data_IF_040653547314
#
_entry.id   IF_040653547314
#
_cell.length_a   1.000
_cell.length_b   1.000
_cell.length_c   1.000
_cell.angle_alpha   90.00
_cell.angle_beta   90.00
_cell.angle_gamma   90.00
#
_symmetry.space_group_name_H-M   'P 1'
#
loop_
_entity.id
_entity.type
_entity.pdbx_description
1 polymer ?
#
# COMPACT_ATOMS: atom_id res chain seq x y z
N UNK A 1 -27.17 4.55 -16.17
CA UNK A 1 -26.38 6.00 -16.35
C UNK A 1 -24.67 5.52 -15.61
N UNK A 2 -24.08 4.48 -16.35
CA UNK A 2 -22.88 4.10 -16.24
C UNK A 2 -21.89 4.78 -16.36
N UNK A 3 -21.65 5.77 -17.44
CA UNK A 3 -20.85 6.45 -17.69
C UNK A 3 -20.23 7.40 -17.17
N UNK A 4 -20.95 7.98 -16.05
CA UNK A 4 -20.57 9.03 -15.26
C UNK A 4 -19.20 8.60 -13.95
N UNK A 5 -19.79 7.18 -13.51
CA UNK A 5 -19.17 6.70 -12.32
C UNK A 5 -18.11 6.36 -12.73
N UNK A 6 -17.43 5.70 -14.09
CA UNK A 6 -16.39 5.58 -14.39
C UNK A 6 -15.46 6.63 -14.81
N UNK A 7 -15.98 7.65 -15.69
CA UNK A 7 -15.36 9.43 -15.26
C UNK A 7 -14.78 9.64 -14.02
N UNK A 8 -15.59 9.82 -13.12
CA UNK A 8 -15.32 10.12 -12.03
C UNK A 8 -14.38 9.10 -11.05
N UNK A 9 -14.60 8.02 -11.97
CA UNK A 9 -13.50 7.09 -10.60
C UNK A 9 -12.04 7.40 -11.27
N UNK A 10 -12.10 7.41 -12.40
CA UNK A 10 -10.59 7.85 -13.23
C UNK A 10 -10.21 9.08 -12.67
N UNK A 11 -10.64 10.53 -12.53
CA UNK A 11 -10.41 11.39 -11.84
C UNK A 11 -9.91 11.84 -10.29
N UNK A 12 -10.43 10.81 -9.62
CA UNK A 12 -10.61 10.53 -8.05
C UNK A 12 -9.05 9.96 -7.83
N UNK A 13 -8.47 10.59 -6.64
CA UNK A 13 -7.20 9.79 -5.95
C UNK A 13 -7.85 8.39 -4.99
N UNK A 14 -7.27 7.30 -5.05
CA UNK A 14 -7.82 6.37 -4.19
C UNK A 14 -8.09 6.63 -2.40
N UNK A 15 -7.91 7.46 -1.84
CA UNK A 15 -8.23 7.94 -0.73
C UNK A 15 -9.70 8.62 -0.73
N UNK A 16 -10.00 9.68 -2.18
CA UNK A 16 -11.31 10.13 -2.19
C UNK A 16 -11.96 9.22 -2.76
N UNK A 17 -11.72 8.11 -3.66
CA UNK A 17 -12.62 6.85 -3.64
C UNK A 17 -13.32 5.97 -2.49
N UNK A 18 -12.09 6.32 -1.39
CA UNK A 18 -12.41 5.37 -0.27
C UNK A 18 -13.89 6.23 0.42
N UNK A 19 -13.28 7.43 0.41
CA UNK A 19 -14.01 8.69 0.88
C UNK A 19 -15.63 8.56 0.62
N UNK A 20 -15.47 8.75 -1.07
CA UNK A 20 -16.86 8.78 -1.85
C UNK A 20 -17.78 7.90 -1.49
N UNK A 21 -17.43 6.12 -1.74
CA UNK A 21 -18.25 5.50 -1.06
C UNK A 21 -18.95 5.29 -0.11
N UNK A 22 -18.28 5.47 1.62
CA UNK A 22 -18.30 5.75 2.45
C UNK A 22 -19.47 6.61 2.78
N UNK A 23 -19.34 7.58 2.23
CA UNK A 23 -19.81 9.05 2.18
C UNK A 23 -21.60 8.27 1.12
N UNK A 24 -21.59 7.61 0.06
CA UNK A 24 -22.37 6.99 -0.55
C UNK A 24 -23.31 6.21 0.53
N UNK A 25 -22.77 5.39 1.49
CA UNK A 25 -23.33 4.48 2.37
C UNK A 25 -23.90 4.57 3.59
N UNK A 26 -23.53 6.08 3.69
CA UNK A 26 -24.12 7.10 4.91
C UNK A 26 -23.41 5.99 6.39
N UNK A 27 -21.57 5.24 6.17
CA UNK A 27 -21.29 5.30 6.67
C UNK A 27 -20.16 6.44 7.78
N UNK A 28 -19.70 6.00 8.76
CA UNK A 28 -19.18 6.50 9.65
C UNK A 28 -17.52 5.67 9.18
N UNK A 29 -16.26 6.54 9.90
CA UNK A 29 -14.88 5.66 9.45
C UNK A 29 -14.99 4.29 10.18
N UNK A 30 -15.12 4.25 11.47
CA UNK A 30 -15.52 3.14 12.01
C UNK A 30 -16.39 1.86 11.22
N UNK A 31 -17.77 2.47 11.09
CA UNK A 31 -18.87 1.66 10.49
C UNK A 31 -18.22 1.04 8.98
N UNK A 32 -17.25 1.79 8.57
CA UNK A 32 -16.81 1.53 6.89
C UNK A 32 -15.58 0.44 7.82
N UNK A 33 -14.16 0.28 8.43
CA UNK A 33 -13.46 -0.63 8.83
C UNK A 33 -14.30 -1.72 9.94
N UNK A 34 -15.75 -2.12 10.24
CA UNK A 34 -16.09 -3.14 10.43
C UNK A 34 -16.80 -3.52 9.04
N UNK A 35 -17.58 -3.10 8.44
CA UNK A 35 -17.78 -3.59 6.81
C UNK A 35 -17.20 -4.28 6.02
N UNK A 36 -15.90 -3.63 6.13
CA UNK A 36 -14.91 -4.34 5.49
C UNK A 36 -14.28 -5.39 6.02
N UNK A 37 -13.82 -5.70 7.03
CA UNK A 37 -13.63 -6.40 8.01
C UNK A 37 -14.43 -8.16 7.67
N UNK A 38 -16.20 -7.73 8.19
CA UNK A 38 -16.59 -8.66 7.79
C UNK A 38 -16.88 -9.45 6.07
N UNK A 39 -16.49 -8.44 5.51
CA UNK A 39 -16.31 -9.19 4.06
C UNK A 39 -15.04 -9.67 4.08
N UNK A 40 -13.97 -9.42 4.80
CA UNK A 40 -12.98 -10.08 4.06
C UNK A 40 -11.54 -9.76 5.00
N UNK A 41 -11.01 -10.86 5.32
CA UNK A 41 -10.17 -10.75 6.85
C UNK A 41 -8.92 -10.42 6.23
N UNK A 42 -8.53 -9.85 5.36
CA UNK A 42 -7.70 -8.41 4.83
C UNK A 42 -7.54 -7.29 5.56
N UNK A 43 -8.86 -6.80 6.12
CA UNK A 43 -9.24 -6.02 6.65
C UNK A 43 -9.25 -6.07 7.69
N UNK A 44 -8.79 -7.26 8.90
CA UNK A 44 -9.06 -7.73 10.32
C UNK A 44 -7.48 -6.59 11.11
N UNK A 45 -8.13 -5.63 12.15
CA UNK A 45 -6.97 -4.92 12.47
C UNK A 45 -6.94 -3.88 11.89
N UNK A 46 -8.44 -3.28 10.48
CA UNK A 46 -7.87 -2.07 9.87
C UNK A 46 -9.05 -1.27 11.17
N UNK A 47 -8.91 -0.36 11.57
CA UNK A 47 -9.46 0.51 12.77
C UNK A 47 -9.41 2.06 11.77
N UNK A 48 -10.87 2.81 12.70
CA UNK A 48 -11.20 4.35 11.94
C UNK A 48 -9.70 5.20 11.75
N UNK A 49 -8.48 5.05 12.85
CA UNK A 49 -7.49 5.25 12.53
C UNK A 49 -6.70 5.45 11.27
N UNK A 50 -6.90 4.02 10.51
CA UNK A 50 -6.17 3.54 9.55
C UNK A 50 -7.08 4.15 7.99
N UNK A 51 -8.83 3.66 8.37
CA UNK A 51 -9.05 4.54 7.17
C UNK A 51 -8.83 5.72 7.69
N UNK A 52 -9.15 6.55 8.16
CA UNK A 52 -8.82 8.35 8.31
C UNK A 52 -7.43 8.56 7.33
N UNK A 53 -6.52 7.83 8.15
CA UNK A 53 -5.22 8.15 7.07
C UNK A 53 -5.31 7.83 5.73
N UNK A 54 -5.88 6.52 5.15
CA UNK A 54 -5.69 6.21 3.91
C UNK A 54 -7.10 7.35 3.46
N UNK A 55 -7.99 7.89 3.63
CA UNK A 55 -8.64 9.25 3.14
C UNK A 55 -8.21 9.93 3.05
N UNK A 56 -6.83 9.85 4.05
CA UNK A 56 -6.53 11.65 4.36
C UNK A 56 -5.19 11.68 2.75
N UNK A 57 -4.88 10.34 2.21
CA UNK A 57 -3.68 9.92 1.59
C UNK A 57 -2.64 9.92 1.81
N UNK A 58 -2.65 9.45 3.28
CA UNK A 58 -1.04 10.08 4.25
C UNK A 58 -0.86 8.28 4.14
N UNK A 59 -1.36 7.35 4.04
CA UNK A 59 -0.89 6.11 4.11
C UNK A 59 -1.94 5.03 3.00
N UNK A 60 -0.85 4.38 2.34
CA UNK A 60 -1.42 3.89 1.02
C UNK A 60 -2.44 2.17 1.59
N UNK A 61 -2.89 1.67 1.40
CA UNK A 61 -3.49 0.38 1.41
C UNK A 61 -2.78 -0.64 0.45
N UNK A 62 -2.40 -1.96 1.17
CA UNK A 62 -1.57 -2.78 0.27
C UNK A 62 -1.86 -3.42 -1.02
N UNK A 63 -1.56 -3.48 -1.87
CA UNK A 63 -2.14 -4.24 -3.08
C UNK A 63 -3.09 -5.20 -3.52
N UNK A 64 -3.36 -6.19 -1.95
CA UNK A 64 -4.00 -6.98 -2.11
C UNK A 64 -5.39 -6.54 -1.20
N UNK A 65 -5.35 -5.35 -0.20
CA UNK A 65 -6.73 -4.73 0.34
C UNK A 65 -7.14 -3.78 -0.83
N UNK A 66 -6.00 -3.26 -1.46
CA UNK A 66 -6.74 -2.62 -3.14
C UNK A 66 -7.43 -3.44 -3.74
N UNK A 67 -7.31 -4.57 -4.16
CA UNK A 67 -7.93 -5.48 -4.73
C UNK A 67 -9.37 -5.40 -3.91
N UNK A 68 -9.33 -5.91 -2.66
CA UNK A 68 -10.22 -6.14 -1.60
C UNK A 68 -11.56 -4.92 -1.94
N UNK A 69 -10.41 -3.84 -1.71
CA UNK A 69 -11.71 -2.53 -1.78
C UNK A 69 -12.35 -2.19 -3.51
N UNK A 70 -11.76 -2.71 -4.37
CA UNK A 70 -12.41 -2.69 -5.64
C UNK A 70 -13.94 -3.62 -6.26
N UNK A 71 -13.83 -4.92 -5.30
CA UNK A 71 -14.72 -5.73 -5.46
C UNK A 71 -15.80 -5.54 -4.52
N UNK A 72 -15.19 -5.21 -3.69
CA UNK A 72 -16.20 -4.92 -1.99
C UNK A 72 -16.89 -3.21 -2.41
N UNK A 73 -16.45 -2.37 -2.52
CA UNK A 73 -17.01 -0.56 -2.96
C UNK A 73 -17.62 -0.86 -3.98
N UNK A 74 -16.84 -1.20 -5.26
CA UNK A 74 -17.01 -1.10 -6.49
C UNK A 74 -17.37 -2.12 -7.08
N UNK A 75 -18.28 -3.00 -6.95
CA UNK A 75 -18.37 -4.54 -7.88
C UNK A 75 -18.71 -4.18 -9.61
N UNK A 76 -19.02 -3.15 -9.66
CA UNK A 76 -19.42 -2.93 -10.93
C UNK A 76 -18.63 -2.41 -12.25
N UNK A 77 -17.73 -1.92 -11.34
CA UNK A 77 -16.30 -0.93 -11.67
C UNK A 77 -14.82 -1.34 -11.18
N UNK A 78 -14.64 -3.02 -10.91
CA UNK A 78 -13.82 -3.40 -10.41
C UNK A 78 -12.55 -3.09 -11.13
N UNK A 79 -12.37 -3.54 -11.85
CA UNK A 79 -11.18 -3.38 -12.77
C UNK A 79 -10.89 -1.88 -13.02
N UNK A 80 -11.57 -0.91 -13.14
CA UNK A 80 -11.46 0.25 -13.48
C UNK A 80 -11.07 0.81 -12.14
N UNK A 81 -11.75 0.96 -10.96
CA UNK A 81 -11.35 1.13 -9.80
C UNK A 81 -9.93 0.74 -9.41
N UNK A 82 -9.70 -0.37 -9.62
CA UNK A 82 -8.40 -0.79 -9.26
C UNK A 82 -7.20 -0.68 -10.52
N UNK A 83 -7.26 -0.29 -11.78
CA UNK A 83 -6.69 0.58 -12.18
C UNK A 83 -6.09 1.62 -11.76
N UNK A 84 -7.37 2.61 -11.52
CA UNK A 84 -6.84 3.70 -11.21
C UNK A 84 -6.03 3.67 -9.67
N UNK A 85 -6.72 2.77 -8.93
CA UNK A 85 -6.05 2.64 -6.97
C UNK A 85 -4.47 2.38 -7.00
N UNK A 86 -4.06 1.46 -8.29
CA UNK A 86 -2.80 1.03 -8.44
C UNK A 86 -2.06 2.25 -8.96
N UNK A 87 -2.39 2.91 -10.09
CA UNK A 87 -1.79 4.04 -10.71
C UNK A 87 -1.30 5.64 -9.61
N UNK A 88 -2.40 5.70 -8.74
CA UNK A 88 -2.69 6.32 -7.87
C UNK A 88 -1.46 6.54 -6.83
N UNK A 89 -1.17 5.13 -6.42
CA UNK A 89 -0.26 4.98 -5.73
C UNK A 89 1.43 5.82 -5.82
N UNK A 90 2.02 6.21 -5.43
CA UNK A 90 3.32 6.98 -5.60
C UNK A 90 4.40 5.51 -5.50
N UNK A 91 4.61 5.79 -6.67
CA UNK A 91 5.83 4.39 -7.76
C UNK A 91 6.41 5.24 -6.84
N UNK A 92 7.69 4.36 -5.91
CA UNK A 92 8.97 4.49 -5.45
C UNK A 92 9.77 5.29 -6.53
N UNK A 93 9.83 6.82 -7.13
CA UNK A 93 10.44 7.39 -8.00
C UNK A 93 10.91 8.24 -6.66
N UNK A 94 10.92 7.94 -5.67
CA UNK A 94 12.17 8.10 -4.75
C UNK A 94 13.62 7.50 -5.46
N UNK A 95 14.37 8.71 -6.69
CA UNK A 95 15.37 8.27 -6.41
C UNK A 95 16.52 7.61 -5.19
N UNK A 96 16.06 6.27 -5.12
CA UNK A 96 17.09 5.86 -3.91
C UNK A 96 18.65 5.92 -4.96
N UNK A 97 19.30 6.86 -4.35
CA UNK A 97 20.60 6.91 -4.63
C UNK A 97 21.50 5.63 -3.82
N UNK A 98 20.80 4.42 -4.92
CA UNK A 98 21.68 3.47 -4.62
C UNK A 98 23.20 3.79 -5.16
N UNK A 99 23.93 4.71 -4.36
CA UNK A 99 25.25 4.75 -4.27
C UNK A 99 25.60 3.34 -4.70
N UNK A 100 26.04 2.70 -5.82
CA UNK A 100 26.47 1.56 -6.03
C UNK A 100 27.76 1.33 -5.24
N UNK A 101 28.16 2.40 -3.74
CA UNK A 101 29.51 1.84 -3.04
C UNK A 101 28.63 0.82 -2.16
N UNK A 102 28.71 -0.38 -2.03
CA UNK A 102 29.07 -1.32 -1.03
C UNK A 102 30.47 -0.83 -0.55
N UNK A 103 30.29 0.26 0.26
CA UNK A 103 31.15 0.56 1.45
C UNK A 103 30.60 0.38 2.98
N UNK A 104 31.01 -1.05 3.20
CA UNK A 104 30.93 -0.90 4.58
C UNK A 104 31.91 -0.04 5.14
N UNK A 105 31.22 1.07 6.08
CA UNK A 105 32.45 1.40 6.83
C UNK A 105 32.82 0.44 7.60
N UNK A 106 34.50 0.12 7.66
CA UNK A 106 34.98 -0.13 8.60
C UNK A 106 34.65 -0.76 9.56
N UNK A 107 33.10 -1.34 10.42
CA UNK A 107 33.21 -1.19 11.88
C UNK A 107 34.32 -1.34 12.74
N UNK A 108 34.32 -0.30 13.90
CA UNK A 108 35.60 -0.96 14.30
C UNK A 108 35.90 -2.24 15.42
N UNK A 109 34.78 -3.08 14.61
CA UNK A 109 34.23 -4.27 16.15
C UNK A 109 34.11 -5.26 15.06
N UNK A 110 34.21 -5.34 13.55
CA UNK A 110 34.39 -6.15 12.99
C UNK A 110 35.83 -6.55 12.54
N UNK A 111 36.93 -6.37 13.32
CA UNK A 111 38.46 -7.09 12.63
C UNK A 111 38.53 -8.15 12.79
N UNK A 112 37.92 -8.94 13.13
CA UNK A 112 37.56 -10.24 13.74
C UNK A 112 37.58 -11.94 12.48
N UNK A 113 37.31 -11.39 11.66
CA UNK A 113 36.91 -12.74 10.13
C UNK A 113 37.76 -12.65 8.75
N UNK A 114 38.86 -10.98 9.02
CA UNK A 114 39.33 -11.00 8.31
C UNK A 114 40.83 -11.93 7.83
N UNK A 115 41.20 -12.11 9.08
CA UNK A 115 42.21 -13.04 9.20
C UNK A 115 42.24 -14.87 9.28
N UNK A 116 41.00 -14.90 8.88
CA UNK A 116 40.26 -16.88 9.07
C UNK A 116 40.93 -17.70 7.45
N UNK A 117 41.01 -17.04 6.64
CA UNK A 117 40.97 -17.24 4.95
C UNK A 117 42.33 -17.61 4.76
N UNK A 118 43.26 -17.55 5.43
CA UNK A 118 44.75 -17.51 5.07
C UNK A 118 45.56 -18.60 5.36
N UNK A 119 44.73 -19.75 6.19
CA UNK A 119 45.80 -20.66 6.68
C UNK A 119 44.75 -22.41 5.74
N UNK A 120 45.14 -22.39 4.84
CA UNK A 120 45.25 -23.41 4.16
C UNK A 120 45.93 -23.70 2.89
N UNK A 121 47.36 -24.11 2.97
CA UNK A 121 48.39 -24.74 2.34
C UNK A 121 49.72 -24.24 3.42
N UNK A 122 50.17 -25.38 3.11
CA UNK A 122 50.67 -27.27 2.85
C UNK A 122 50.79 -27.71 4.01
N UNK A 123 50.66 -29.17 4.29
CA UNK A 123 51.52 -30.19 4.21
C UNK A 123 50.52 -31.58 3.01
#
# INVERSE_FOLDING_TARGET
MPATTAHMIASLRTGDLIRHERIALGMTQSELAAYLTERSELFKGVDTVTISRWEAGRVYPSTRRLIAFSKILYPQHTRTTLRQMINDRPRGAHHCPINKLNAFPHHPYLVGEAHRALSVSHD
#
